data_IF_941830523634
#
_entry.id   IF_941830523634
#
_cell.length_a   1.000
_cell.length_b   1.000
_cell.length_c   1.000
_cell.angle_alpha   90.00
_cell.angle_beta   90.00
_cell.angle_gamma   90.00
#
_symmetry.space_group_name_H-M   'P 1'
#
loop_
_entity.id
_entity.type
_entity.pdbx_description
1 polymer ?
#
# COMPACT_ATOMS: atom_id res chain seq x y z
N UNK A 1 -44.24 11.94 -10.10
CA UNK A 1 -44.25 13.64 -9.29
C UNK A 1 -43.33 14.67 -9.17
N UNK A 2 -42.15 14.00 -8.12
CA UNK A 2 -40.48 14.95 -8.35
C UNK A 2 -40.14 15.38 -9.24
N UNK A 3 -40.50 14.73 -10.55
CA UNK A 3 -39.86 15.29 -11.66
C UNK A 3 -40.51 16.22 -12.64
N UNK A 4 -41.77 16.49 -12.34
CA UNK A 4 -42.33 17.70 -12.94
C UNK A 4 -42.09 18.90 -11.99
N UNK A 5 -42.04 18.49 -10.65
CA UNK A 5 -41.52 19.89 -9.97
C UNK A 5 -40.50 20.33 -9.75
N UNK A 6 -39.28 19.54 -10.45
CA UNK A 6 -38.17 19.68 -10.19
C UNK A 6 -38.17 20.49 -11.98
N UNK A 7 -38.48 20.11 -13.01
CA UNK A 7 -38.89 20.85 -14.07
C UNK A 7 -39.08 22.21 -13.88
N UNK A 8 -40.49 22.18 -13.41
CA UNK A 8 -40.78 23.62 -13.09
C UNK A 8 -40.32 24.41 -12.08
N UNK A 9 -39.57 24.15 -11.36
CA UNK A 9 -38.59 24.96 -10.43
C UNK A 9 -37.39 25.10 -11.37
N UNK A 10 -36.80 24.64 -12.56
CA UNK A 10 -35.65 24.64 -13.44
C UNK A 10 -35.86 25.62 -14.34
N UNK A 11 -37.51 25.86 -15.04
CA UNK A 11 -38.06 26.34 -16.15
C UNK A 11 -38.10 27.46 -15.80
N UNK A 12 -38.72 27.58 -14.73
CA UNK A 12 -39.13 28.84 -13.96
C UNK A 12 -37.66 30.24 -13.44
N UNK A 13 -36.82 29.58 -12.89
CA UNK A 13 -35.38 29.98 -12.88
C UNK A 13 -34.48 30.19 -13.92
N UNK A 14 -34.32 29.81 -15.21
CA UNK A 14 -33.66 29.21 -16.12
C UNK A 14 -34.29 29.74 -17.38
N UNK A 15 -35.54 29.23 -17.65
CA UNK A 15 -36.40 29.52 -19.25
C UNK A 15 -36.61 30.51 -19.48
N UNK A 16 -38.10 30.64 -18.26
CA UNK A 16 -39.31 32.06 -18.13
C UNK A 16 -38.77 33.16 -17.59
N UNK A 17 -37.42 33.73 -17.72
CA UNK A 17 -36.80 34.61 -17.17
C UNK A 17 -37.12 35.41 -15.87
N UNK A 18 -37.17 34.55 -14.76
CA UNK A 18 -37.80 34.89 -13.60
C UNK A 18 -36.78 35.11 -12.65
N UNK A 19 -35.22 34.71 -13.24
CA UNK A 19 -33.86 34.56 -12.33
C UNK A 19 -33.30 36.12 -12.54
N UNK A 20 -33.59 37.34 -11.19
CA UNK A 20 -33.02 38.42 -11.53
C UNK A 20 -31.21 38.46 -11.85
N UNK A 21 -30.89 39.35 -12.36
CA UNK A 21 -29.58 39.46 -12.48
C UNK A 21 -29.14 40.63 -11.89
N UNK A 22 -28.12 40.74 -11.31
CA UNK A 22 -28.16 41.63 -10.12
C UNK A 22 -26.96 43.19 -10.83
N UNK A 23 -26.61 44.21 -10.83
CA UNK A 23 -26.36 44.87 -11.69
C UNK A 23 -24.68 44.57 -11.86
N UNK A 24 -23.87 43.52 -11.50
CA UNK A 24 -22.68 43.13 -11.87
C UNK A 24 -22.87 41.79 -12.73
N UNK A 25 -24.06 41.79 -13.00
CA UNK A 25 -24.14 40.60 -13.88
C UNK A 25 -24.24 39.04 -13.25
N UNK A 26 -24.27 38.84 -12.39
CA UNK A 26 -24.95 37.89 -11.77
C UNK A 26 -25.78 37.39 -11.48
N UNK A 27 -26.64 36.43 -11.94
CA UNK A 27 -28.20 35.53 -11.51
C UNK A 27 -27.96 35.27 -10.41
N UNK A 28 -29.52 35.51 -9.53
CA UNK A 28 -29.71 35.48 -8.40
C UNK A 28 -29.56 34.01 -7.83
N UNK A 29 -30.12 32.94 -8.55
CA UNK A 29 -29.86 31.63 -8.66
C UNK A 29 -28.96 31.22 -9.34
N UNK A 30 -28.01 30.23 -9.44
CA UNK A 30 -26.77 29.70 -10.25
C UNK A 30 -27.06 27.98 -10.13
N UNK A 31 -28.09 27.44 -10.57
CA UNK A 31 -28.30 26.37 -11.18
C UNK A 31 -27.39 25.66 -11.46
N UNK A 32 -25.70 25.82 -12.02
CA UNK A 32 -24.78 25.14 -12.17
C UNK A 32 -24.12 24.44 -10.78
N UNK A 33 -24.79 24.97 -9.59
CA UNK A 33 -23.96 24.44 -7.98
C UNK A 33 -25.26 23.78 -7.13
N UNK A 34 -26.48 23.79 -8.19
CA UNK A 34 -27.43 23.57 -7.43
C UNK A 34 -27.78 21.77 -7.46
N UNK A 35 -28.26 20.72 -5.91
CA UNK A 35 -28.40 19.81 -6.29
C UNK A 35 -29.86 19.41 -5.74
N UNK A 36 -30.32 18.07 -6.25
CA UNK A 36 -31.32 18.07 -5.27
C UNK A 36 -31.28 16.70 -4.29
N UNK A 37 -31.89 16.41 -3.89
CA UNK A 37 -31.62 15.79 -2.44
C UNK A 37 -32.97 15.58 -1.54
N UNK A 38 -33.17 14.30 -0.97
CA UNK A 38 -33.64 13.72 0.03
C UNK A 38 -33.38 12.59 1.04
N UNK A 39 -34.16 12.85 2.71
CA UNK A 39 -33.31 11.98 3.14
C UNK A 39 -33.92 10.96 3.82
N UNK A 40 -33.92 9.94 2.48
CA UNK A 40 -34.12 8.33 2.89
C UNK A 40 -32.43 7.57 2.32
N UNK A 41 -31.78 7.09 3.16
CA UNK A 41 -30.84 6.72 3.23
C UNK A 41 -31.09 4.94 2.97
N UNK A 42 -32.27 4.76 2.19
CA UNK A 42 -32.32 3.10 2.24
C UNK A 42 -32.27 3.05 0.71
N UNK A 43 -30.80 2.06 0.12
CA UNK A 43 -30.16 1.42 -1.36
C UNK A 43 -31.20 1.62 -2.25
N UNK A 44 -31.39 1.54 -3.62
CA UNK A 44 -32.12 1.06 -4.14
C UNK A 44 -31.26 0.04 -4.96
N UNK A 45 -31.82 -1.07 -5.47
CA UNK A 45 -32.95 -1.48 -5.37
C UNK A 45 -33.42 -2.11 -4.14
N UNK A 46 -32.48 -2.45 -2.93
CA UNK A 46 -32.96 -3.17 -1.93
C UNK A 46 -34.85 -2.54 -1.25
N UNK A 47 -34.68 -1.03 -0.98
CA UNK A 47 -36.22 -0.31 -1.14
C UNK A 47 -36.23 0.07 -2.90
N UNK A 48 -37.74 -0.16 -3.07
CA UNK A 48 -38.66 -0.89 -2.32
C UNK A 48 -39.07 -2.66 -2.56
N UNK A 49 -37.87 -3.34 -3.06
CA UNK A 49 -38.10 -4.70 -3.39
C UNK A 49 -37.95 -5.22 -2.01
N UNK A 50 -37.78 -5.65 -0.72
CA UNK A 50 -37.60 -6.05 0.29
C UNK A 50 -38.83 -5.18 0.94
N UNK A 51 -39.82 -5.35 0.22
CA UNK A 51 -41.22 -5.06 1.28
C UNK A 51 -41.74 -5.65 2.41
N UNK A 52 -41.00 -6.98 2.59
CA UNK A 52 -41.22 -7.78 3.93
C UNK A 52 -40.64 -7.03 4.81
N UNK A 53 -39.38 -6.51 4.81
CA UNK A 53 -38.60 -5.93 6.04
C UNK A 53 -39.24 -4.55 6.15
N UNK A 54 -40.10 -3.95 5.20
CA UNK A 54 -40.30 -2.48 5.07
C UNK A 54 -41.85 -2.08 5.04
N UNK A 55 -42.33 -1.63 5.64
CA UNK A 55 -43.96 -1.80 5.70
C UNK A 55 -44.63 -0.42 4.64
N UNK A 56 -43.65 0.22 4.17
CA UNK A 56 -44.10 1.56 3.16
C UNK A 56 -43.45 1.26 2.22
N UNK A 57 -43.03 0.17 1.49
CA UNK A 57 -42.69 0.20 -0.41
C UNK A 57 -43.57 0.14 -0.95
N UNK A 58 -44.88 0.16 -0.61
CA UNK A 58 -46.13 0.69 -1.06
C UNK A 58 -45.78 2.27 -1.87
N UNK A 59 -45.55 3.26 -0.61
CA UNK A 59 -45.17 4.33 -0.93
C UNK A 59 -44.34 4.59 -2.27
N UNK A 60 -43.03 4.29 -2.65
CA UNK A 60 -41.80 4.14 -3.38
C UNK A 60 -42.30 4.40 -4.56
N UNK A 61 -43.51 4.43 -5.28
CA UNK A 61 -44.07 4.82 -6.62
C UNK A 61 -44.59 6.53 -6.29
N UNK A 62 -45.02 7.04 -5.11
CA UNK A 62 -45.55 8.57 -4.89
C UNK A 62 -45.06 9.64 -4.87
N UNK A 63 -44.34 9.31 -3.54
CA UNK A 63 -43.40 10.50 -2.85
C UNK A 63 -41.88 10.68 -3.56
N UNK A 64 -41.11 11.71 -2.68
CA UNK A 64 -40.61 12.82 -3.37
C UNK A 64 -38.97 11.89 -3.00
N UNK A 65 -38.94 10.39 -2.96
CA UNK A 65 -37.30 9.97 -3.29
C UNK A 65 -36.83 9.94 -4.99
N UNK A 66 -35.27 10.14 -4.82
CA UNK A 66 -34.96 9.88 -5.87
C UNK A 66 -33.78 8.77 -6.26
N UNK A 67 -33.52 7.80 -4.79
CA UNK A 67 -33.05 6.71 -5.48
C UNK A 67 -33.76 5.67 -6.70
N UNK A 68 -32.95 5.42 -7.62
CA UNK A 68 -33.24 4.42 -8.55
C UNK A 68 -34.05 5.05 -9.28
N UNK A 69 -34.51 6.93 -9.71
CA UNK A 69 -35.04 7.27 -10.37
C UNK A 69 -35.10 8.23 -11.13
N UNK A 70 -33.46 8.39 -11.11
CA UNK A 70 -32.69 9.56 -11.71
C UNK A 70 -32.31 8.42 -13.35
N UNK A 71 -31.94 9.48 -14.76
CA UNK A 71 -31.18 8.52 -15.11
C UNK A 71 -30.27 7.67 -15.43
N UNK A 72 -30.12 6.45 -15.89
CA UNK A 72 -28.99 5.55 -15.06
C UNK A 72 -27.89 6.05 -15.90
N UNK A 73 -27.30 7.16 -15.09
CA UNK A 73 -26.18 7.82 -15.28
C UNK A 73 -24.82 6.33 -15.06
N UNK A 74 -23.63 5.91 -16.01
CA UNK A 74 -22.64 5.31 -15.64
C UNK A 74 -22.29 5.80 -13.95
N UNK A 75 -21.78 4.80 -13.22
CA UNK A 75 -21.02 5.21 -11.95
C UNK A 75 -19.53 5.94 -12.94
N UNK A 76 -19.40 7.20 -11.98
CA UNK A 76 -18.19 8.00 -12.82
C UNK A 76 -17.34 6.48 -12.29
N UNK A 77 -16.02 6.86 -13.57
CA UNK A 77 -14.66 6.38 -13.60
C UNK A 77 -14.09 6.19 -11.94
N UNK A 78 -14.10 4.76 -11.43
CA UNK A 78 -13.22 4.97 -10.21
C UNK A 78 -11.84 5.62 -10.58
N UNK A 79 -11.93 6.62 -9.21
CA UNK A 79 -10.53 7.41 -9.48
C UNK A 79 -9.36 6.26 -9.71
N UNK A 80 -8.19 6.50 -10.21
CA UNK A 80 -7.16 5.61 -10.87
C UNK A 80 -6.27 5.15 -9.09
N UNK A 81 -6.21 4.25 -9.07
CA UNK A 81 -5.16 4.10 -8.01
C UNK A 81 -3.96 5.05 -7.71
N UNK A 82 -4.31 5.16 -6.43
CA UNK A 82 -2.65 6.13 -6.26
C UNK A 82 -1.61 5.79 -6.98
N UNK A 83 -0.46 6.58 -7.22
CA UNK A 83 0.86 5.67 -7.72
C UNK A 83 1.55 5.34 -6.35
N UNK A 84 1.92 4.45 -6.48
CA UNK A 84 2.63 4.30 -5.32
C UNK A 84 3.69 5.21 -4.44
N UNK A 85 4.56 5.79 -3.90
CA UNK A 85 5.12 6.82 -3.20
C UNK A 85 6.67 5.98 -3.77
N UNK A 86 7.05 7.05 -3.90
CA UNK A 86 8.57 6.80 -4.22
C UNK A 86 9.34 7.06 -3.13
N UNK A 87 10.02 6.07 -2.36
CA UNK A 87 11.05 5.80 -0.79
C UNK A 87 12.26 5.96 -1.32
N UNK A 88 13.19 7.01 -0.30
CA UNK A 88 14.72 6.97 -0.17
C UNK A 88 14.69 5.73 0.08
N UNK A 89 16.06 5.51 -0.16
CA UNK A 89 16.94 4.24 -0.13
C UNK A 89 17.86 4.78 1.34
N UNK A 90 17.79 3.70 2.40
CA UNK A 90 19.17 3.90 3.32
C UNK A 90 20.69 3.40 3.04
N UNK A 91 21.28 4.76 3.22
CA UNK A 91 22.73 4.51 3.05
C UNK A 91 23.79 3.42 3.17
N UNK A 92 23.85 2.88 1.97
CA UNK A 92 24.97 1.58 2.12
C UNK A 92 26.42 1.98 2.71
N UNK A 93 26.91 1.57 3.83
CA UNK A 93 27.95 1.86 4.86
C UNK A 93 28.91 0.72 4.29
N UNK A 94 30.36 0.96 4.00
CA UNK A 94 31.71 0.14 4.37
C UNK A 94 31.85 -0.62 5.74
N UNK A 95 31.51 -0.72 6.44
CA UNK A 95 31.36 -0.58 7.65
C UNK A 95 31.95 -1.92 8.50
N UNK A 96 33.15 -2.00 9.15
CA UNK A 96 33.54 -3.55 9.51
C UNK A 96 32.91 -4.30 10.40
N UNK A 97 32.19 -3.90 11.15
CA UNK A 97 31.15 -5.17 11.25
C UNK A 97 29.97 -4.62 12.11
N UNK A 98 28.44 -5.19 11.44
CA UNK A 98 27.70 -5.31 12.10
C UNK A 98 26.70 -6.34 12.56
N UNK A 99 25.56 -5.90 13.58
CA UNK A 99 24.67 -7.49 14.02
C UNK A 99 23.02 -6.67 13.69
N UNK A 100 22.57 -7.53 13.15
CA UNK A 100 21.17 -7.39 12.19
C UNK A 100 19.94 -8.25 13.56
N UNK A 101 19.07 -8.27 14.31
CA UNK A 101 18.63 -8.77 14.89
C UNK A 101 17.63 -8.62 14.41
N UNK A 102 16.35 -9.88 14.06
CA UNK A 102 15.04 -9.61 13.36
C UNK A 102 14.28 -10.35 13.91
N UNK A 103 12.65 -9.73 14.46
CA UNK A 103 11.39 -9.70 15.09
C UNK A 103 10.47 -9.92 14.22
N UNK A 104 10.22 -11.15 13.71
CA UNK A 104 8.86 -11.45 13.71
C UNK A 104 7.82 -10.92 14.48
N UNK A 105 6.82 -10.06 14.18
CA UNK A 105 5.07 -10.24 14.97
C UNK A 105 3.83 -10.22 14.28
N UNK A 106 3.36 -10.31 15.19
CA UNK A 106 2.05 -10.88 15.03
C UNK A 106 0.92 -10.10 15.92
N UNK A 107 -0.06 -9.04 15.53
CA UNK A 107 -0.96 -8.15 16.57
C UNK A 107 -1.81 -9.57 16.73
N UNK A 108 -2.14 -10.16 17.56
CA UNK A 108 -3.74 -10.83 18.50
C UNK A 108 -4.58 -10.22 19.15
N UNK A 109 -5.31 -10.00 19.13
CA UNK A 109 -6.44 -9.80 20.04
C UNK A 109 -6.67 -11.25 20.82
N UNK A 110 -6.91 -11.15 22.09
CA UNK A 110 -7.31 -12.27 22.95
C UNK A 110 -8.40 -11.39 24.01
N UNK A 111 -9.02 -12.43 24.31
CA UNK A 111 -10.08 -12.81 25.40
C UNK A 111 -9.93 -14.32 25.86
N UNK A 112 -9.39 -13.70 27.27
CA UNK A 112 -9.55 -15.13 27.64
C UNK A 112 -10.93 -14.89 28.88
N UNK A 113 -11.23 -16.46 28.99
CA UNK A 113 -12.86 -16.43 29.68
C UNK A 113 -12.23 -17.13 31.06
N UNK A 114 -12.91 -16.83 32.51
CA UNK A 114 -12.45 -17.73 33.50
C UNK A 114 -12.49 -19.10 33.87
N UNK A 115 -13.26 -19.56 32.35
CA UNK A 115 -13.19 -21.48 31.97
C UNK A 115 -12.07 -21.31 31.60
N UNK A 116 -10.62 -20.55 31.25
CA UNK A 116 -9.62 -21.45 30.13
C UNK A 116 -9.75 -21.15 29.27
N UNK A 117 -11.00 -20.88 28.54
CA UNK A 117 -11.32 -21.17 27.06
C UNK A 117 -10.77 -19.57 26.83
N UNK A 118 -10.45 -19.52 25.47
CA UNK A 118 -9.81 -17.82 24.71
C UNK A 118 -10.36 -17.78 23.41
N UNK A 119 -10.61 -16.45 23.36
CA UNK A 119 -11.12 -16.08 22.01
C UNK A 119 -9.81 -15.28 21.04
N UNK A 120 -9.88 -15.64 19.82
CA UNK A 120 -8.59 -14.33 19.42
C UNK A 120 -8.88 -14.38 18.05
N UNK A 121 -8.25 -12.69 17.57
CA UNK A 121 -8.70 -12.54 16.38
C UNK A 121 -7.59 -11.74 15.63
N UNK A 122 -6.78 -12.69 15.01
CA UNK A 122 -5.42 -11.89 14.23
C UNK A 122 -5.83 -10.66 13.62
N UNK A 123 -4.67 -9.86 14.15
CA UNK A 123 -5.15 -7.94 13.04
C UNK A 123 -4.64 -8.18 12.00
N UNK A 124 -3.59 -9.39 11.40
CA UNK A 124 -3.06 -9.26 10.61
C UNK A 124 -2.75 -10.86 9.79
N UNK A 125 -2.93 -11.16 8.58
CA UNK A 125 -2.22 -12.17 8.20
C UNK A 125 -1.09 -12.69 8.02
N UNK A 126 -0.08 -11.78 8.07
CA UNK A 126 1.10 -12.46 7.83
C UNK A 126 2.11 -11.70 8.89
N UNK A 127 3.27 -11.90 8.96
CA UNK A 127 4.19 -11.18 9.92
C UNK A 127 4.73 -9.50 10.02
N UNK A 128 4.44 -9.00 10.24
CA UNK A 128 5.21 -8.00 10.43
C UNK A 128 6.52 -7.61 11.35
N UNK A 129 7.25 -7.13 10.82
CA UNK A 129 9.10 -7.23 11.60
C UNK A 129 9.86 -5.76 11.77
N UNK A 130 10.05 -6.25 13.75
CA UNK A 130 11.17 -5.43 14.00
C UNK A 130 12.49 -5.37 13.89
N UNK A 131 13.32 -4.35 13.21
CA UNK A 131 14.83 -4.84 13.04
C UNK A 131 15.64 -3.80 13.85
N UNK A 132 16.57 -5.03 14.47
CA UNK A 132 17.83 -3.83 15.04
C UNK A 132 19.30 -3.83 14.24
N UNK A 133 19.39 -2.27 13.54
CA UNK A 133 20.90 -2.60 12.98
C UNK A 133 22.10 -2.04 14.40
N UNK A 134 22.93 -2.62 15.12
CA UNK A 134 23.84 -2.52 15.49
C UNK A 134 25.22 -2.19 14.66
N UNK A 135 25.54 -1.03 14.43
CA UNK A 135 26.94 -0.75 14.13
C UNK A 135 28.04 -0.50 14.97
N UNK A 136 28.97 -0.93 15.24
CA UNK A 136 30.32 -1.24 15.97
C UNK A 136 30.91 -0.23 15.89
N UNK A 137 31.06 0.26 14.52
CA UNK A 137 32.14 1.60 14.62
C UNK A 137 31.91 2.53 12.98
N UNK A 138 31.23 3.83 12.92
CA UNK A 138 30.93 4.29 12.06
C UNK A 138 32.40 5.41 12.03
N UNK A 139 33.02 5.37 10.73
CA UNK A 139 33.98 6.81 10.72
C UNK A 139 33.18 8.03 10.13
N UNK A 140 33.87 9.44 11.16
CA UNK A 140 33.25 10.76 10.44
C UNK A 140 33.82 11.24 10.20
N UNK A 141 35.75 10.96 9.22
CA UNK A 141 36.09 11.51 8.57
C UNK A 141 35.97 11.60 7.54
N UNK A 142 36.45 12.48 6.79
CA UNK A 142 36.15 13.36 5.15
C UNK A 142 36.17 11.82 4.24
N UNK A 143 37.24 10.81 4.53
CA UNK A 143 36.82 9.86 3.35
C UNK A 143 35.47 9.13 3.46
N UNK A 144 35.28 8.93 4.90
CA UNK A 144 33.69 8.04 5.06
C UNK A 144 32.62 8.23 4.94
N UNK A 145 32.65 9.52 6.05
CA UNK A 145 31.41 10.21 6.37
C UNK A 145 29.76 9.49 6.62
N UNK A 146 30.58 7.83 7.40
CA UNK A 146 29.41 6.66 7.47
C UNK A 146 28.36 7.56 8.65
N UNK A 147 29.01 8.09 9.58
CA UNK A 147 27.96 8.76 10.46
C UNK A 147 27.58 9.87 10.34
N UNK A 148 27.97 10.93 9.28
CA UNK A 148 26.92 11.82 8.65
C UNK A 148 26.04 11.14 7.48
N UNK A 149 26.22 10.29 6.81
CA UNK A 149 25.16 8.95 6.20
C UNK A 149 24.12 8.90 6.97
N UNK A 150 23.86 8.09 8.11
CA UNK A 150 23.12 7.69 8.77
C UNK A 150 22.06 9.27 9.35
N UNK A 151 22.89 10.12 10.05
CA UNK A 151 22.57 11.51 10.76
C UNK A 151 21.82 12.31 9.37
N UNK A 152 21.99 12.29 8.62
CA UNK A 152 21.77 13.32 7.41
C UNK A 152 20.30 12.65 6.76
N UNK A 153 20.70 11.12 7.09
CA UNK A 153 19.03 10.39 6.29
C UNK A 153 18.20 10.73 7.23
N UNK A 154 18.80 10.03 8.41
CA UNK A 154 17.40 10.27 9.44
C UNK A 154 16.78 11.40 9.81
N UNK A 155 17.70 12.60 9.48
CA UNK A 155 17.04 14.04 9.02
C UNK A 155 15.94 14.31 7.86
N UNK A 156 16.73 13.68 7.11
CA UNK A 156 15.44 13.61 5.67
C UNK A 156 14.39 13.31 6.13
N UNK A 157 14.54 11.96 6.38
CA UNK A 157 13.22 11.47 6.28
C UNK A 157 12.34 11.77 7.39
N UNK A 158 12.56 12.60 8.24
CA UNK A 158 12.09 13.04 9.71
C UNK A 158 11.74 12.27 10.33
N UNK A 159 12.66 11.66 11.32
CA UNK A 159 12.48 10.24 11.99
C UNK A 159 11.73 9.05 11.67
N UNK A 160 10.61 9.07 12.64
CA UNK A 160 9.45 7.86 12.37
C UNK A 160 8.41 7.90 11.59
N UNK A 161 8.51 9.71 10.61
CA UNK A 161 7.68 10.24 9.70
C UNK A 161 7.44 8.94 8.62
N UNK A 162 8.29 9.35 7.73
CA UNK A 162 8.37 8.74 6.14
C UNK A 162 9.28 7.36 5.93
N UNK A 163 8.49 6.43 5.35
CA UNK A 163 9.02 4.86 5.23
C UNK A 163 10.37 4.78 4.40
N UNK A 164 11.32 4.15 4.69
CA UNK A 164 12.57 3.67 3.16
C UNK A 164 12.63 2.39 3.01
N UNK A 165 13.40 2.14 1.50
CA UNK A 165 13.86 1.06 1.47
C UNK A 165 15.36 0.75 2.04
N UNK A 166 15.14 -0.48 2.56
CA UNK A 166 16.65 -0.72 3.63
C UNK A 166 16.80 -2.29 3.00
N UNK A 167 18.15 -2.64 2.84
CA UNK A 167 18.48 -3.77 2.78
C UNK A 167 19.80 -4.81 3.58
N UNK A 168 18.94 -5.12 4.82
CA UNK A 168 19.46 -5.53 6.00
C UNK A 168 20.25 -6.31 5.79
N UNK A 169 21.94 -6.08 6.35
CA UNK A 169 22.79 -6.71 5.78
C UNK A 169 22.85 -8.37 6.90
N UNK A 170 23.01 -8.99 5.53
CA UNK A 170 22.95 -10.95 5.49
C UNK A 170 21.02 -11.12 5.51
N UNK A 171 20.06 -10.73 5.09
CA UNK A 171 18.97 -11.07 4.78
C UNK A 171 18.38 -10.25 3.95
N UNK A 172 19.17 -9.95 2.41
CA UNK A 172 18.82 -9.03 1.28
C UNK A 172 19.43 -9.63 0.35
N UNK A 173 19.60 -10.68 0.19
CA UNK A 173 20.28 -12.02 -0.93
C UNK A 173 18.71 -13.02 -1.15
N UNK A 174 18.20 -13.09 -1.83
CA UNK A 174 17.71 -14.40 -2.31
C UNK A 174 18.35 -15.33 -4.00
N UNK A 175 18.49 -16.14 -3.42
CA UNK A 175 19.45 -17.43 -4.70
C UNK A 175 18.83 -18.26 -4.92
N UNK A 176 18.47 -19.02 -6.25
CA UNK A 176 17.93 -19.55 -6.82
C UNK A 176 16.00 -19.79 -6.03
N UNK A 177 15.69 -19.17 -5.19
CA UNK A 177 14.51 -19.11 -5.01
C UNK A 177 13.34 -19.72 -5.67
N UNK A 178 12.61 -20.18 -5.76
CA UNK A 178 11.59 -21.28 -6.06
C UNK A 178 10.32 -19.93 -6.36
N UNK A 179 9.73 -19.32 -7.05
CA UNK A 179 8.57 -18.64 -6.74
C UNK A 179 7.46 -18.92 -7.20
N UNK A 180 7.67 -20.16 -8.21
CA UNK A 180 6.22 -21.00 -8.72
C UNK A 180 6.39 -22.14 -9.73
N UNK A 181 5.73 -22.67 -10.31
CA UNK A 181 5.21 -23.84 -11.48
C UNK A 181 4.74 -23.18 -12.59
N UNK A 182 5.06 -23.11 -13.65
CA UNK A 182 3.87 -23.07 -14.72
C UNK A 182 3.56 -24.11 -15.14
N UNK A 183 2.49 -23.25 -15.35
CA UNK A 183 0.70 -24.25 -15.81
C UNK A 183 0.50 -23.56 -17.04
N UNK A 184 1.18 -23.20 -18.12
CA UNK A 184 1.20 -22.80 -19.00
C UNK A 184 0.27 -21.68 -19.84
N UNK A 185 -0.07 -20.53 -18.34
CA UNK A 185 -1.41 -19.94 -18.54
C UNK A 185 -0.73 -18.65 -17.68
N UNK A 186 -0.30 -19.06 -16.38
CA UNK A 186 0.08 -18.14 -15.35
C UNK A 186 1.86 -16.80 -16.15
N UNK A 187 1.53 -15.77 -16.21
CA UNK A 187 2.72 -15.17 -16.83
C UNK A 187 3.39 -14.01 -15.86
N UNK A 188 2.62 -14.25 -14.62
CA UNK A 188 3.37 -13.38 -13.48
C UNK A 188 3.19 -14.16 -12.13
N UNK A 189 4.98 -14.35 -11.44
CA UNK A 189 5.39 -14.87 -10.93
C UNK A 189 5.61 -13.43 -9.52
N UNK A 190 5.05 -13.53 -8.42
CA UNK A 190 5.42 -12.67 -7.61
C UNK A 190 6.64 -12.75 -7.13
N UNK A 191 6.95 -12.17 -6.66
CA UNK A 191 8.83 -12.04 -5.62
C UNK A 191 8.49 -12.82 -4.41
N UNK A 192 8.91 -13.87 -3.93
CA UNK A 192 9.29 -14.14 -2.47
C UNK A 192 9.87 -14.82 -1.96
N UNK A 193 10.64 -14.90 -0.85
CA UNK A 193 11.31 -15.44 0.25
C UNK A 193 11.06 -16.63 0.98
N UNK A 194 11.43 -17.13 1.75
CA UNK A 194 11.48 -18.32 1.90
C UNK A 194 11.93 -18.29 3.77
N UNK A 195 11.17 -18.38 5.05
CA UNK A 195 11.57 -18.65 5.99
C UNK A 195 11.42 -20.25 6.52
N UNK A 196 12.26 -21.22 6.03
CA UNK A 196 12.04 -22.62 5.44
C UNK A 196 10.82 -22.96 5.05
N UNK A 197 10.13 -23.50 5.70
CA UNK A 197 8.45 -23.70 5.14
C UNK A 197 7.93 -22.72 4.84
N UNK A 198 7.75 -21.31 5.78
CA UNK A 198 7.30 -20.68 5.08
C UNK A 198 7.43 -19.70 4.07
N UNK A 199 6.62 -19.20 3.19
CA UNK A 199 6.99 -18.50 1.88
C UNK A 199 5.99 -16.88 2.47
N UNK A 200 6.65 -16.00 1.72
CA UNK A 200 5.99 -14.49 2.09
C UNK A 200 6.57 -13.52 0.79
N UNK A 201 5.49 -12.63 0.28
CA UNK A 201 6.00 -11.93 -0.49
C UNK A 201 7.30 -10.88 -0.12
N UNK A 202 8.04 -10.41 -1.17
CA UNK A 202 9.12 -9.46 -0.68
C UNK A 202 8.41 -8.06 -0.84
N UNK A 203 8.63 -6.80 -0.01
CA UNK A 203 8.60 -5.52 -0.20
C UNK A 203 8.81 -4.98 -1.45
N UNK A 204 9.95 -4.89 -1.77
CA UNK A 204 10.47 -4.38 -2.95
C UNK A 204 11.82 -5.40 -3.59
N UNK A 205 12.51 -4.93 -4.29
CA UNK A 205 13.64 -5.67 -4.79
C UNK A 205 14.67 -4.70 -5.69
N UNK A 206 15.98 -5.07 -5.28
CA UNK A 206 17.03 -3.56 -5.51
C UNK A 206 17.57 -3.96 -7.01
N UNK A 207 17.37 -5.74 -7.18
CA UNK A 207 17.93 -6.00 -8.53
C UNK A 207 17.62 -6.93 -8.67
N UNK A 208 17.20 -7.96 -9.91
CA UNK A 208 17.16 -9.42 -10.36
C UNK A 208 18.23 -9.99 -11.08
N UNK A 209 19.39 -10.47 -10.44
CA UNK A 209 20.53 -10.66 -11.12
C UNK A 209 20.06 -11.93 -12.06
N UNK A 210 19.13 -12.59 -11.67
CA UNK A 210 18.82 -14.22 -12.95
C UNK A 210 17.32 -14.89 -12.31
N UNK A 211 16.74 -15.17 -13.68
CA UNK A 211 15.60 -16.02 -13.87
C UNK A 211 15.78 -17.14 -14.17
N UNK A 212 15.45 -18.25 -13.80
CA UNK A 212 15.84 -19.55 -13.85
C UNK A 212 14.07 -20.34 -14.38
N UNK A 213 14.47 -21.15 -15.69
CA UNK A 213 13.28 -22.03 -15.33
C UNK A 213 14.23 -23.70 -15.94
N UNK A 214 13.19 -24.32 -15.07
CA UNK A 214 13.85 -25.00 -14.79
C UNK A 214 15.28 -25.81 -14.49
N UNK A 215 16.05 -24.36 -13.47
CA UNK A 215 17.55 -24.36 -13.07
C UNK A 215 18.42 -24.20 -14.68
N UNK A 216 17.85 -23.63 -15.49
CA UNK A 216 18.64 -23.06 -16.86
C UNK A 216 18.29 -21.89 -16.78
N UNK A 217 19.41 -20.29 -16.94
CA UNK A 217 18.61 -19.22 -17.25
C UNK A 217 18.03 -18.81 -18.01
N UNK A 218 16.73 -18.30 -17.92
CA UNK A 218 15.70 -17.62 -18.74
C UNK A 218 16.39 -16.60 -19.57
N UNK A 219 16.20 -16.39 -20.87
CA UNK A 219 17.18 -14.78 -21.72
C UNK A 219 16.42 -13.82 -20.99
N UNK A 220 17.09 -12.48 -20.64
CA UNK A 220 16.96 -11.61 -20.28
C UNK A 220 15.88 -10.63 -20.85
N UNK A 221 15.24 -11.22 -22.03
CA UNK A 221 14.69 -10.11 -23.04
C UNK A 221 12.82 -11.43 -22.92
N UNK A 222 12.96 -12.47 -22.09
CA UNK A 222 12.03 -13.30 -22.22
C UNK A 222 10.83 -12.92 -21.27
N UNK A 223 11.71 -12.12 -19.63
CA UNK A 223 10.97 -11.44 -18.87
C UNK A 223 11.15 -10.04 -18.42
N UNK A 224 10.37 -10.02 -17.95
CA UNK A 224 10.08 -8.07 -16.98
C UNK A 224 9.89 -8.11 -15.64
N UNK A 225 10.18 -6.79 -15.34
CA UNK A 225 10.02 -6.71 -13.80
C UNK A 225 9.57 -5.18 -13.65
N UNK A 226 8.00 -5.39 -13.67
CA UNK A 226 7.13 -4.02 -13.80
C UNK A 226 6.76 -3.77 -12.00
N UNK A 227 7.50 -2.33 -11.84
CA UNK A 227 6.98 -1.52 -10.52
C UNK A 227 8.34 -2.04 -9.66
N UNK A 228 8.28 -0.96 -8.42
CA UNK A 228 9.25 -1.58 -7.05
C UNK A 228 8.49 -1.66 -5.94
N UNK A 229 7.68 -2.28 -6.11
CA UNK A 229 6.88 -2.55 -4.59
C UNK A 229 5.77 -3.89 -5.05
N UNK A 230 6.14 -4.79 -4.02
CA UNK A 230 5.05 -6.23 -4.58
C UNK A 230 5.80 -6.82 -6.10
N UNK A 231 7.45 -6.68 -6.33
CA UNK A 231 7.71 -6.73 -7.73
C UNK A 231 6.97 -8.27 -8.42
N UNK A 232 6.78 -8.58 -9.74
CA UNK A 232 6.92 -9.41 -9.85
C UNK A 232 7.56 -10.01 -11.36
N UNK A 233 8.10 -11.31 -11.85
CA UNK A 233 8.59 -11.44 -12.74
C UNK A 233 7.48 -11.31 -13.51
N UNK A 234 7.17 -10.66 -14.39
CA UNK A 234 6.35 -11.08 -16.02
C UNK A 234 6.80 -12.04 -16.93
N UNK A 235 6.12 -12.75 -17.18
CA UNK A 235 7.08 -13.21 -18.71
C UNK A 235 6.06 -13.02 -19.63
N UNK A 236 7.04 -12.89 -21.36
CA UNK A 236 6.34 -12.81 -22.06
C UNK A 236 5.39 -13.45 -23.12
N UNK A 237 5.71 -14.91 -22.45
CA UNK A 237 4.98 -15.87 -22.98
C UNK A 237 4.91 -16.80 -21.15
N UNK A 238 3.65 -17.41 -21.18
CA UNK A 238 3.29 -18.44 -19.63
C UNK A 238 4.64 -20.04 -19.96
N UNK A 239 4.99 -19.57 -18.98
CA UNK A 239 6.04 -20.88 -18.81
C UNK A 239 4.61 -21.83 -18.83
N UNK A 240 5.47 -23.46 -19.76
CA UNK A 240 5.13 -24.46 -19.66
C UNK A 240 4.52 -24.90 -18.43
N UNK A 241 3.72 -26.06 -18.41
CA UNK A 241 3.10 -26.84 -17.41
C UNK A 241 4.35 -27.70 -16.91
N UNK A 242 4.12 -27.68 -15.04
CA UNK A 242 5.53 -28.39 -14.67
C UNK A 242 6.81 -27.74 -14.75
N UNK A 243 6.88 -26.32 -14.94
CA UNK A 243 8.22 -25.72 -15.26
C UNK A 243 8.70 -24.82 -14.47
N UNK A 244 9.42 -25.24 -13.63
CA UNK A 244 9.75 -24.58 -12.18
C UNK A 244 10.70 -23.11 -12.31
N UNK A 245 9.90 -22.04 -12.01
CA UNK A 245 10.42 -20.68 -11.91
C UNK A 245 11.30 -20.52 -10.80
N UNK A 246 12.63 -19.71 -11.04
CA UNK A 246 13.29 -19.41 -9.80
C UNK A 246 13.78 -18.20 -9.76
N UNK A 247 14.04 -17.72 -9.31
CA UNK A 247 15.17 -16.35 -9.78
C UNK A 247 16.11 -15.92 -8.56
N UNK A 248 17.22 -15.15 -8.56
CA UNK A 248 18.52 -14.06 -8.18
C UNK A 248 17.91 -13.18 -8.05
N UNK A 249 17.84 -12.44 -6.52
CA UNK A 249 17.67 -11.02 -6.63
C UNK A 249 17.87 -10.77 -5.46
N UNK A 250 17.97 -9.14 -5.06
CA UNK A 250 18.27 -8.31 -3.76
C UNK A 250 17.07 -8.05 -3.22
N UNK A 251 16.84 -8.72 -2.05
CA UNK A 251 15.34 -8.49 -1.14
C UNK A 251 15.67 -7.24 -0.61
N UNK A 252 14.72 -6.33 -0.72
CA UNK A 252 14.68 -4.88 -0.18
C UNK A 252 13.06 -4.95 0.89
N UNK A 253 13.46 -4.49 2.18
CA UNK A 253 12.61 -4.21 3.09
C UNK A 253 11.90 -2.93 3.09
N UNK A 254 10.86 -2.44 3.13
CA UNK A 254 10.11 -1.23 3.35
C UNK A 254 9.90 -0.87 5.13
N UNK A 255 10.58 -0.14 5.54
CA UNK A 255 11.08 0.00 7.27
C UNK A 255 10.58 1.38 7.64
N UNK A 256 10.83 1.79 8.62
CA UNK A 256 10.63 3.44 9.20
C UNK A 256 11.11 3.30 10.49
N UNK A 257 11.90 4.50 11.28
CA UNK A 257 12.49 4.46 12.19
C UNK A 257 11.31 4.27 13.28
N UNK A 258 11.74 3.07 13.99
CA UNK A 258 10.77 3.09 15.17
C UNK A 258 10.59 4.35 15.99
N UNK A 259 11.80 4.97 16.23
CA UNK A 259 11.61 6.05 17.54
C UNK A 259 12.23 7.17 16.44
N UNK A 260 11.84 8.75 17.09
CA UNK A 260 12.05 10.09 16.84
C UNK A 260 13.28 10.68 17.43
N UNK A 261 14.37 9.44 17.68
CA UNK A 261 15.78 9.85 18.07
C UNK A 261 16.77 8.75 17.69
N UNK A 262 18.05 9.46 17.44
CA UNK A 262 19.00 8.23 17.40
C UNK A 262 20.43 8.40 18.26
N UNK A 263 21.13 8.19 19.00
CA UNK A 263 22.21 8.24 19.89
C UNK A 263 23.59 7.78 19.16
N UNK A 264 24.10 8.74 18.80
CA UNK A 264 25.37 8.58 18.07
C UNK A 264 26.80 8.75 19.24
N UNK A 265 26.99 8.00 20.33
CA UNK A 265 28.54 8.34 21.17
C UNK A 265 29.93 7.99 20.09
N UNK A 266 30.54 9.36 20.44
CA UNK A 266 31.82 9.59 20.15
C UNK A 266 32.92 8.80 21.40
N UNK A 267 32.96 7.30 21.01
CA UNK A 267 34.14 6.85 21.97
C UNK A 267 35.71 7.46 21.88
N UNK A 268 36.21 7.47 20.62
CA UNK A 268 37.37 8.18 19.98
C UNK A 268 37.11 9.27 19.00
N UNK A 269 37.94 10.01 18.83
CA UNK A 269 38.11 10.91 17.89
C UNK A 269 37.76 10.71 16.47
N UNK A 270 36.70 11.26 16.06
CA UNK A 270 36.13 10.78 14.52
C UNK A 270 35.02 9.14 14.65
N UNK A 271 35.72 8.62 15.41
CA UNK A 271 34.78 7.12 15.44
C UNK A 271 33.57 7.23 16.71
N UNK A 272 32.48 6.68 15.78
CA UNK A 272 31.25 6.36 16.16
C UNK A 272 31.11 5.37 17.00
N UNK A 273 30.12 4.89 17.86
CA UNK A 273 29.30 3.67 17.73
C UNK A 273 27.65 4.26 17.72
N UNK A 274 26.94 3.52 17.21
CA UNK A 274 25.71 3.83 17.29
C UNK A 274 24.97 2.72 17.76
N UNK A 275 24.47 2.22 19.44
CA UNK A 275 24.14 1.33 19.95
C UNK A 275 23.16 0.94 19.34
N UNK A 276 21.90 1.13 18.69
CA UNK A 276 20.75 0.64 18.02
C UNK A 276 19.77 1.31 16.97
N UNK A 277 20.37 0.83 15.52
CA UNK A 277 18.52 1.50 15.08
C UNK A 277 17.92 0.71 14.95
N UNK A 278 16.50 0.95 15.65
CA UNK A 278 15.62 0.25 15.66
C UNK A 278 14.71 0.24 14.85
N UNK A 279 14.18 -0.19 13.76
CA UNK A 279 12.95 0.17 12.78
C UNK A 279 11.99 -0.95 12.71
N UNK A 280 10.92 -0.29 11.87
CA UNK A 280 9.61 -1.51 12.11
C UNK A 280 9.38 -1.48 10.35
N UNK A 281 9.15 -2.49 10.42
CA UNK A 281 8.61 -3.14 8.55
C UNK A 281 6.75 -2.21 8.16
N UNK A 282 6.91 -1.36 7.32
CA UNK A 282 5.46 -0.95 7.32
C UNK A 282 4.79 -1.49 6.26
N UNK A 283 3.76 -1.60 5.77
CA UNK A 283 2.48 -1.89 4.77
C UNK A 283 1.76 -0.55 4.40
N UNK A 284 1.48 -0.84 2.77
CA UNK A 284 0.93 0.14 2.12
C UNK A 284 -0.65 -0.36 1.93
#
# INVERSE_FOLDING_TARGET
MASLALQAVYEYWNVDGYNEISPAGVAMVQFAFACVWNWDARPFPVFPLLASQWGDAGDWAAGDWLNGRGPALPPPAPSPLPAPPIFSSFPTLATLGWSTLVRPKFGTDLADHASGRSTRRARYAAANYDLELTYVLLRADAAHLEMQAIAGFFKQISGAATPFWIAPPGLSSATGQALGVGDGATTSFPLVRSWGAYIEPVAGTSEVGAVYLNGAPAPASAWSLPGSFHPAIVFSAAPDAGVIVAADFGVLWLCRFADDTLDFEEFMAMLFTLVVVKLTTVRL
#
